data_IF_080976965197
#
_entry.id   IF_080976965197
#
_cell.length_a   1.000
_cell.length_b   1.000
_cell.length_c   1.000
_cell.angle_alpha   90.00
_cell.angle_beta   90.00
_cell.angle_gamma   90.00
#
_symmetry.space_group_name_H-M   'P 1'
#
loop_
_entity.id
_entity.type
_entity.pdbx_description
1 polymer ?
#
# COMPACT_ATOMS: atom_id res chain seq x y z
N UNK A 1 4.11 6.80 -6.19
CA UNK A 1 2.74 6.09 -5.72
C UNK A 1 1.70 6.61 -5.51
N UNK A 2 0.67 6.30 -5.41
CA UNK A 2 -0.44 6.93 -4.58
C UNK A 2 -0.42 7.47 -3.25
N UNK A 3 -0.13 8.90 -3.20
CA UNK A 3 -0.12 9.66 -2.03
C UNK A 3 -1.70 9.44 -1.64
N UNK A 4 -2.01 9.77 0.10
CA UNK A 4 -3.20 10.43 0.30
C UNK A 4 -3.48 11.22 -0.47
N UNK A 5 -2.81 12.21 -0.68
CA UNK A 5 -3.68 14.05 -1.65
C UNK A 5 -3.43 13.22 -2.91
N UNK A 6 -3.19 12.53 -3.57
CA UNK A 6 -3.36 11.96 -4.65
C UNK A 6 -4.07 11.07 -4.71
N UNK A 7 -4.82 10.47 -3.93
CA UNK A 7 -6.27 9.54 -3.09
C UNK A 7 -7.09 10.43 -3.31
N UNK A 8 -7.05 11.65 -2.91
CA UNK A 8 -8.14 12.26 -2.89
C UNK A 8 -8.32 13.10 -4.37
N UNK A 9 -7.02 13.47 -4.96
CA UNK A 9 -7.36 13.95 -5.97
C UNK A 9 -8.36 12.57 -7.42
N UNK A 10 -7.84 11.59 -7.40
CA UNK A 10 -8.11 10.37 -8.27
C UNK A 10 -9.57 10.39 -7.66
N UNK A 11 -9.81 10.42 -6.31
CA UNK A 11 -11.49 10.02 -6.10
C UNK A 11 -12.62 11.53 -6.55
N UNK A 12 -12.02 12.51 -6.57
CA UNK A 12 -12.45 13.59 -7.48
C UNK A 12 -12.39 13.75 -8.52
N UNK A 13 -11.65 13.22 -9.37
CA UNK A 13 -11.36 13.50 -10.43
C UNK A 13 -12.23 12.22 -11.43
N UNK A 14 -12.63 10.88 -10.78
CA UNK A 14 -12.67 9.83 -11.33
C UNK A 14 -13.40 8.76 -10.10
N UNK A 15 -13.79 9.30 -9.51
CA UNK A 15 -15.22 8.72 -8.74
C UNK A 15 -14.40 7.98 -7.89
N UNK A 16 -14.85 6.92 -7.11
CA UNK A 16 -14.51 5.51 -6.08
C UNK A 16 -14.11 6.49 -4.51
N UNK A 17 -13.72 5.55 -3.80
CA UNK A 17 -13.17 6.47 -2.36
C UNK A 17 -11.60 6.48 -2.31
N UNK A 18 -10.72 7.57 -1.57
CA UNK A 18 -9.70 7.47 -1.47
C UNK A 18 -8.82 6.36 -0.85
N UNK A 19 -9.70 5.41 -0.12
CA UNK A 19 -9.24 4.36 0.38
C UNK A 19 -8.86 3.31 -0.63
N UNK A 20 -9.75 3.02 -1.63
CA UNK A 20 -10.04 2.04 -2.59
C UNK A 20 -8.64 2.39 -3.14
N UNK A 21 -8.48 4.03 -3.55
CA UNK A 21 -7.55 4.03 -4.43
C UNK A 21 -5.79 4.29 -3.90
N UNK A 22 -5.79 4.26 -2.37
CA UNK A 22 -4.73 3.92 -1.41
C UNK A 22 -4.71 2.57 -1.40
N UNK A 23 -6.08 1.39 -1.59
CA UNK A 23 -5.54 -0.11 -1.26
C UNK A 23 -5.33 -0.35 -2.44
N UNK A 24 -5.26 0.18 -3.70
CA UNK A 24 -4.89 -0.56 -4.82
C UNK A 24 -3.17 0.06 -5.06
N UNK A 25 -2.53 0.90 -4.34
CA UNK A 25 -1.14 1.22 -4.35
C UNK A 25 -0.67 0.43 -3.24
N UNK A 26 -1.17 0.36 -1.77
CA UNK A 26 -0.84 -0.94 -1.12
C UNK A 26 -0.72 -2.23 -1.69
N UNK A 27 -1.42 -2.64 -3.00
CA UNK A 27 -1.55 -4.04 -3.23
C UNK A 27 -0.51 -4.20 -4.28
N UNK A 28 -0.29 -3.02 -5.17
CA UNK A 28 1.12 -3.04 -6.13
C UNK A 28 2.22 -2.98 -5.59
N UNK A 29 2.05 -1.97 -4.34
CA UNK A 29 3.65 -2.18 -3.39
C UNK A 29 4.26 -3.60 -2.46
N UNK A 30 3.12 -4.34 -2.29
CA UNK A 30 3.18 -5.59 -1.79
C UNK A 30 3.44 -6.28 -2.70
N UNK A 31 3.08 -7.05 -3.89
CA UNK A 31 2.81 -7.68 -4.42
C UNK A 31 4.55 -7.36 -5.79
N UNK A 32 5.15 -6.31 -5.61
CA UNK A 32 6.43 -5.67 -6.00
C UNK A 32 7.62 -6.55 -4.65
N UNK A 33 7.24 -6.02 -3.66
CA UNK A 33 8.21 -6.93 -2.35
C UNK A 33 8.25 -7.79 -2.41
N UNK A 34 6.98 -8.84 -2.38
CA UNK A 34 6.53 -10.64 -2.07
C UNK A 34 7.97 -11.27 -2.71
N UNK A 35 8.39 -10.32 -4.47
CA UNK A 35 9.83 -10.96 -5.10
C UNK A 35 10.81 -10.93 -4.46
N UNK A 36 10.81 -9.86 -3.25
CA UNK A 36 12.17 -9.88 -2.63
C UNK A 36 12.19 -10.51 -1.08
N UNK A 37 10.74 -10.91 -0.64
CA UNK A 37 10.39 -10.75 0.90
C UNK A 37 11.52 -11.70 1.43
N UNK A 38 11.86 -12.42 1.12
CA UNK A 38 13.17 -13.34 1.56
C UNK A 38 14.32 -12.68 2.15
N UNK A 39 14.89 -11.15 1.96
CA UNK A 39 15.62 -10.34 1.96
C UNK A 39 15.64 -9.80 3.15
N UNK A 40 14.15 -9.42 3.39
CA UNK A 40 13.39 -8.79 4.61
C UNK A 40 14.04 -9.41 5.63
N UNK A 41 14.68 -9.11 6.55
CA UNK A 41 15.22 -9.77 8.24
C UNK A 41 14.67 -9.26 9.22
N UNK A 42 13.47 -9.94 9.74
CA UNK A 42 13.27 -9.45 11.24
C UNK A 42 12.93 -10.43 12.23
N UNK A 43 13.00 -10.34 13.30
CA UNK A 43 12.66 -11.27 14.63
C UNK A 43 11.36 -10.71 15.00
N UNK A 44 10.94 -11.87 14.83
CA UNK A 44 8.93 -12.03 15.50
C UNK A 44 9.24 -11.47 16.97
N UNK A 45 8.36 -10.45 17.28
CA UNK A 45 8.54 -9.56 18.93
C UNK A 45 7.78 -10.80 19.27
N UNK A 46 8.34 -11.54 20.55
CA UNK A 46 7.84 -12.43 21.95
C UNK A 46 6.49 -11.38 22.13
N UNK A 47 5.34 -12.28 22.49
CA UNK A 47 4.11 -11.32 23.26
C UNK A 47 5.18 -11.36 24.75
N UNK A 48 4.69 -10.11 25.50
CA UNK A 48 5.15 -9.80 26.61
C UNK A 48 3.93 -10.41 27.56
#
# INVERSE_FOLDING_TARGET
>A
GISPEMAIRLSKAFGSSPEVWLGMQMAYDLAQLEKNAGKIKVQRVASL
#
